data_IF_395338341799
#
_entry.id   IF_395338341799
#
_cell.length_a   1.000
_cell.length_b   1.000
_cell.length_c   1.000
_cell.angle_alpha   90.00
_cell.angle_beta   90.00
_cell.angle_gamma   90.00
#
_symmetry.space_group_name_H-M   'P 1'
#
loop_
_entity.id
_entity.type
_entity.pdbx_description
1 polymer ?
#
# COMPACT_ATOMS: atom_id res chain seq x y z
N UNK A 1 -17.68 -9.35 -4.23
CA UNK A 1 -16.99 -8.55 -5.80
C UNK A 1 -16.18 -7.40 -5.27
N UNK A 2 -16.78 -6.64 -4.55
CA UNK A 2 -15.61 -5.30 -4.23
C UNK A 2 -14.80 -5.37 -2.99
N UNK A 3 -14.40 -6.44 -2.46
CA UNK A 3 -13.75 -6.58 -1.23
C UNK A 3 -12.51 -7.42 -2.28
N UNK A 4 -13.02 -8.40 -3.15
CA UNK A 4 -11.81 -8.90 -3.94
C UNK A 4 -11.09 -7.91 -4.65
N UNK A 5 -11.77 -7.04 -4.89
CA UNK A 5 -11.07 -6.06 -5.73
C UNK A 5 -10.08 -4.94 -4.82
N UNK A 6 -10.26 -4.26 -3.64
CA UNK A 6 -9.39 -3.71 -2.97
C UNK A 6 -8.45 -4.79 -2.78
N UNK A 7 -8.57 -5.90 -2.50
CA UNK A 7 -7.33 -6.58 -1.79
C UNK A 7 -6.42 -6.82 -2.92
N UNK A 8 -7.23 -7.08 -4.09
CA UNK A 8 -6.25 -7.13 -5.71
C UNK A 8 -5.03 -5.62 -5.84
N UNK A 9 -6.10 -4.53 -5.23
CA UNK A 9 -5.54 -3.57 -5.63
C UNK A 9 -4.24 -3.20 -4.12
N UNK A 10 -4.84 -3.80 -2.75
CA UNK A 10 -3.70 -3.62 -1.93
C UNK A 10 -2.23 -4.46 -2.18
N UNK A 11 -2.25 -5.81 -2.45
CA UNK A 11 -1.28 -6.63 -3.03
C UNK A 11 -0.25 -5.88 -4.06
N UNK A 12 -1.04 -5.23 -5.49
CA UNK A 12 -0.38 -4.95 -6.40
C UNK A 12 0.11 -3.57 -5.87
N UNK A 13 -0.16 -2.84 -4.94
CA UNK A 13 0.56 -1.87 -4.40
C UNK A 13 1.49 -1.50 -3.60
N UNK A 14 1.13 -3.10 -3.34
CA UNK A 14 2.39 -3.68 -2.24
C UNK A 14 3.38 -4.12 -2.58
N UNK A 15 3.43 -4.37 -3.99
CA UNK A 15 4.95 -5.14 -5.28
C UNK A 15 5.85 -4.00 -5.13
N UNK A 16 5.44 -2.31 -5.08
CA UNK A 16 6.08 -1.32 -5.38
C UNK A 16 6.96 -1.18 -4.24
N UNK A 17 6.21 -1.38 -3.28
CA UNK A 17 7.02 -1.55 -1.42
C UNK A 17 8.17 -2.54 -1.32
N UNK A 18 7.62 -3.53 -1.97
CA UNK A 18 8.40 -5.02 -2.00
C UNK A 18 10.46 -4.45 -2.77
N UNK A 19 10.17 -3.59 -3.95
CA UNK A 19 11.23 -3.24 -4.55
C UNK A 19 11.64 -2.07 -3.63
N UNK A 20 10.72 -1.17 -3.31
CA UNK A 20 11.20 0.18 -2.57
C UNK A 20 12.12 -0.35 -1.25
N UNK A 21 11.58 -1.28 -0.74
CA UNK A 21 12.65 -1.71 0.89
C UNK A 21 13.93 -2.19 0.36
N UNK A 22 14.46 -2.73 -0.70
CA UNK A 22 15.58 -3.54 -1.33
C UNK A 22 16.88 -2.16 -1.66
N UNK A 23 16.10 -1.31 -1.59
CA UNK A 23 16.92 0.24 -1.86
C UNK A 23 17.03 0.72 -0.14
N UNK A 24 16.15 1.01 0.80
CA UNK A 24 16.35 1.52 1.67
C UNK A 24 14.82 1.70 2.50
N UNK A 25 15.18 1.96 3.70
CA UNK A 25 13.85 1.93 4.62
C UNK A 25 12.52 2.74 4.20
N UNK A 26 11.37 2.01 4.07
CA UNK A 26 10.05 2.90 3.29
C UNK A 26 9.77 4.06 4.14
N UNK A 27 9.40 5.19 3.88
CA UNK A 27 8.80 5.98 4.47
C UNK A 27 7.37 6.35 4.10
N UNK A 28 6.58 7.12 4.86
CA UNK A 28 5.20 7.16 4.70
C UNK A 28 5.34 7.83 3.34
N UNK A 29 5.81 8.66 3.05
CA UNK A 29 5.83 8.96 1.53
C UNK A 29 5.84 8.32 0.51
N UNK A 30 6.89 7.14 0.54
CA UNK A 30 6.81 5.84 -0.39
C UNK A 30 5.76 4.72 -0.47
N UNK A 31 4.77 5.25 0.76
CA UNK A 31 3.41 4.86 0.63
C UNK A 31 2.33 4.91 0.18
N UNK A 32 2.22 6.45 0.42
CA UNK A 32 1.92 7.57 -0.66
C UNK A 32 2.11 7.58 -1.78
N UNK A 33 2.94 7.68 -2.52
CA UNK A 33 3.51 7.43 -4.20
C UNK A 33 3.20 6.00 -4.44
N UNK A 34 3.29 4.61 -4.07
CA UNK A 34 2.76 3.20 -3.94
C UNK A 34 1.02 3.60 -4.32
N UNK A 35 0.23 4.22 -3.73
CA UNK A 35 -1.36 4.78 -3.55
C UNK A 35 -1.56 5.10 -4.87
N UNK A 36 -0.92 6.66 -5.32
CA UNK A 36 -0.89 7.23 -5.97
C UNK A 36 -0.95 6.52 -7.39
N UNK A 37 0.41 5.85 -7.44
CA UNK A 37 0.78 5.54 -8.73
C UNK A 37 -0.41 4.14 -9.39
N UNK A 38 -0.37 3.27 -8.22
CA UNK A 38 -0.72 2.12 -8.69
C UNK A 38 -2.77 2.12 -8.32
N UNK A 39 -3.21 2.18 -6.71
CA UNK A 39 -4.23 2.00 -6.10
C UNK A 39 -4.97 3.38 -6.53
N UNK A 40 -4.61 4.44 -6.44
CA UNK A 40 -5.71 5.44 -7.13
C UNK A 40 -6.42 5.43 -8.75
N UNK A 41 -5.72 5.23 -9.01
CA UNK A 41 -6.65 5.54 -10.67
C UNK A 41 -7.67 4.20 -10.49
N UNK A 42 -7.15 2.73 -9.56
CA UNK A 42 -7.90 2.04 -9.68
C UNK A 42 -9.08 1.53 -9.01
N UNK A 43 -8.84 2.49 -7.82
CA UNK A 43 -10.04 2.69 -6.89
C UNK A 43 -11.03 3.57 -7.47
N UNK A 44 -10.55 4.86 -8.41
CA UNK A 44 -10.93 6.02 -8.89
C UNK A 44 -12.17 5.04 -10.30
N UNK A 45 -11.94 3.76 -10.55
CA UNK A 45 -12.48 3.43 -11.58
C UNK A 45 -13.73 2.38 -10.86
N UNK A 46 -13.47 1.51 -9.82
CA UNK A 46 -14.65 1.39 -9.27
C UNK A 46 -15.66 1.88 -8.03
N UNK A 47 -14.78 2.97 -7.33
CA UNK A 47 -15.31 4.25 -6.78
C UNK A 47 -16.81 5.06 -7.49
N UNK A 48 -16.16 5.01 -8.86
CA UNK A 48 -17.47 5.64 -9.70
C UNK A 48 -19.08 4.68 -9.47
N UNK A 49 -18.86 3.67 -8.94
CA UNK A 49 -19.71 2.58 -8.81
C UNK A 49 -20.54 2.17 -7.07
N UNK A 50 -19.46 3.10 -6.25
CA UNK A 50 -19.32 2.83 -4.85
C UNK A 50 -19.90 3.74 -4.14
N UNK A 51 -19.86 4.78 -5.05
CA UNK A 51 -20.47 6.21 -4.29
C UNK A 51 -19.41 7.09 -3.58
N UNK A 52 -18.89 8.17 -2.82
CA UNK A 52 -17.93 9.22 -2.81
C UNK A 52 -17.37 8.59 -0.93
N UNK A 53 -18.39 8.63 -0.45
CA UNK A 53 -18.49 7.84 0.94
C UNK A 53 -17.45 6.77 1.38
N UNK A 54 -18.29 5.91 0.13
CA UNK A 54 -17.66 4.23 0.46
C UNK A 54 -16.15 4.25 -0.45
N UNK A 55 -15.82 5.15 -1.34
CA UNK A 55 -14.61 5.71 -2.30
C UNK A 55 -13.80 5.83 -1.02
N UNK A 56 -13.86 7.19 0.11
CA UNK A 56 -13.21 7.75 1.15
C UNK A 56 -13.05 6.15 1.96
N UNK A 57 -13.68 5.70 2.51
CA UNK A 57 -13.63 4.25 3.40
C UNK A 57 -12.31 3.73 2.95
N UNK A 58 -12.65 3.37 1.69
CA UNK A 58 -11.84 2.12 0.53
C UNK A 58 -10.57 2.78 0.65
N UNK A 59 -9.79 4.36 0.18
CA UNK A 59 -9.16 4.99 -0.07
C UNK A 59 -8.14 5.18 1.19
N UNK A 60 -9.10 5.08 2.51
CA UNK A 60 -8.48 4.86 4.13
C UNK A 60 -8.25 3.39 4.21
N UNK A 61 -8.65 2.55 3.84
CA UNK A 61 -8.74 1.03 4.30
C UNK A 61 -7.50 0.42 3.12
N UNK A 62 -7.17 0.90 1.89
CA UNK A 62 -5.70 0.85 1.46
C UNK A 62 -4.66 1.15 1.86
N UNK A 63 -4.60 2.36 2.28
CA UNK A 63 -3.53 2.82 2.74
C UNK A 63 -3.08 2.34 4.16
N UNK A 64 -4.17 2.19 5.17
CA UNK A 64 -3.98 1.91 5.91
C UNK A 64 -3.09 0.01 6.27
N UNK A 65 -3.55 -0.57 4.91
CA UNK A 65 -3.01 -1.82 4.39
C UNK A 65 -1.65 -1.86 3.92
N UNK A 66 -1.16 -0.99 3.43
CA UNK A 66 0.26 -0.20 2.80
C UNK A 66 0.70 0.05 3.59
N UNK A 67 0.78 0.82 4.77
CA UNK A 67 1.65 1.41 6.18
C UNK A 67 1.64 -0.04 6.74
N UNK A 68 0.80 -0.85 7.17
CA UNK A 68 1.16 -2.43 8.02
C UNK A 68 2.25 -2.84 6.99
N UNK A 69 2.02 -3.26 5.74
CA UNK A 69 2.62 -3.85 4.60
C UNK A 69 3.91 -3.54 4.64
N UNK A 70 4.47 -1.75 4.84
CA UNK A 70 5.75 -1.07 4.72
C UNK A 70 6.51 -1.46 6.33
N UNK A 71 5.76 -1.18 7.34
CA UNK A 71 6.34 -1.62 8.70
C UNK A 71 6.38 -2.61 8.89
N UNK A 72 6.07 -3.77 8.45
CA UNK A 72 6.34 -5.36 7.75
C UNK A 72 7.92 -5.76 7.25
N UNK A 73 7.81 -5.02 6.36
CA UNK A 73 9.13 -5.04 5.31
C UNK A 73 10.19 -4.14 5.93
N UNK A 74 10.31 -3.06 6.17
CA UNK A 74 10.86 -2.27 7.03
C UNK A 74 11.88 -2.97 8.29
N UNK A 75 10.93 -4.15 8.89
CA UNK A 75 11.34 -4.56 10.12
C UNK A 75 12.12 -6.31 9.90
N UNK A 76 11.47 -6.71 8.59
CA UNK A 76 12.15 -7.78 8.02
C UNK A 76 13.50 -7.37 7.21
N UNK A 77 13.62 -5.99 6.54
CA UNK A 77 14.97 -5.82 6.22
C UNK A 77 16.13 -4.82 6.54
N UNK A 78 15.44 -3.82 7.57
CA UNK A 78 15.93 -3.19 8.13
C UNK A 78 15.98 -2.69 9.59
N UNK A 79 15.49 -4.44 10.14
CA UNK A 79 14.86 -4.12 11.96
C UNK A 79 16.85 -4.34 12.56
N UNK A 80 16.59 -4.43 13.84
CA UNK A 80 17.92 -4.71 14.65
C UNK A 80 18.66 -5.52 14.56
N UNK A 81 17.76 -6.71 13.89
CA UNK A 81 18.45 -8.06 13.83
C UNK A 81 19.58 -8.20 12.60
N UNK A 82 19.32 -7.54 11.57
CA UNK A 82 20.41 -7.26 10.57
C UNK A 82 21.18 -5.81 10.36
N UNK A 83 21.65 -4.92 11.47
CA UNK A 83 22.57 -4.48 11.66
C UNK A 83 23.60 -4.52 11.77
N UNK A 84 23.89 -5.85 12.67
CA UNK A 84 24.44 -6.44 13.12
C UNK A 84 25.26 -7.23 12.23
N UNK A 85 26.15 -7.25 11.21
CA UNK A 85 26.81 -8.23 10.37
C UNK A 85 27.89 -7.34 9.81
#
# INVERSE_FOLDING_TARGET
MAFSQLNWIIEKAAELLEDKVREGPISERDVEIAFEIFARPRLEQIGKSLGPAREAEAKDYILMKLRERAKQLNAQHWGPEKSST
#
